data_IF_414947080453
#
_entry.id   IF_414947080453
#
_cell.length_a   1.000
_cell.length_b   1.000
_cell.length_c   1.000
_cell.angle_alpha   90.00
_cell.angle_beta   90.00
_cell.angle_gamma   90.00
#
_symmetry.space_group_name_H-M   'P 1'
#
loop_
_entity.id
_entity.type
_entity.pdbx_description
1 polymer ?
#
# COMPACT_ATOMS: atom_id res chain seq x y z
N UNK A 1 -50.28 -25.04 46.37
CA UNK A 1 -48.75 -25.91 45.95
C UNK A 1 -48.22 -24.52 45.59
N UNK A 2 -47.38 -24.03 45.90
CA UNK A 2 -46.20 -22.89 45.60
C UNK A 2 -46.88 -21.94 44.70
N UNK A 3 -46.21 -20.02 45.08
CA UNK A 3 -44.82 -20.07 45.16
C UNK A 3 -44.66 -18.83 44.92
N UNK A 4 -45.14 -17.58 45.13
CA UNK A 4 -44.36 -16.56 45.74
C UNK A 4 -43.05 -16.47 44.41
N UNK A 5 -42.42 -14.96 44.45
CA UNK A 5 -41.04 -14.97 43.84
C UNK A 5 -41.05 -14.19 42.26
N UNK A 6 -40.44 -13.35 41.61
CA UNK A 6 -39.38 -12.78 41.85
C UNK A 6 -39.63 -11.32 40.74
N UNK A 7 -39.53 -9.88 41.05
CA UNK A 7 -38.44 -9.24 41.54
C UNK A 7 -37.47 -9.68 40.38
N UNK A 8 -36.62 -8.59 39.70
CA UNK A 8 -35.16 -8.32 39.23
C UNK A 8 -35.26 -8.76 37.62
N UNK A 9 -35.04 -8.12 36.74
CA UNK A 9 -34.10 -7.25 36.01
C UNK A 9 -32.99 -7.51 35.89
N UNK A 10 -32.08 -8.13 34.78
CA UNK A 10 -30.84 -7.83 34.64
C UNK A 10 -30.56 -8.53 33.00
N UNK A 11 -30.54 -7.83 32.11
CA UNK A 11 -29.24 -7.55 31.29
C UNK A 11 -29.06 -8.55 30.19
N UNK A 12 -28.88 -8.19 29.00
CA UNK A 12 -28.07 -8.05 28.24
C UNK A 12 -28.03 -8.68 26.34
N UNK A 13 -28.30 -7.09 25.90
CA UNK A 13 -27.75 -6.56 24.71
C UNK A 13 -27.40 -7.89 23.92
N UNK A 14 -27.75 -8.11 22.59
CA UNK A 14 -27.44 -8.94 21.52
C UNK A 14 -28.36 -8.32 20.21
N UNK A 15 -27.65 -6.81 20.25
CA UNK A 15 -27.84 -6.37 18.10
C UNK A 15 -27.89 -7.18 17.61
N UNK A 16 -29.23 -8.23 17.15
CA UNK A 16 -28.80 -8.76 15.70
C UNK A 16 -30.18 -8.90 14.83
N UNK A 17 -30.45 -8.31 13.81
CA UNK A 17 -31.87 -8.90 12.68
C UNK A 17 -33.09 -7.82 13.15
N UNK A 18 -32.54 -6.93 11.99
CA UNK A 18 -33.69 -7.39 10.79
C UNK A 18 -35.32 -7.18 11.55
N UNK A 19 -36.43 -6.18 10.90
CA UNK A 19 -37.30 -6.27 10.13
C UNK A 19 -38.10 -4.64 10.68
N UNK A 20 -38.25 -4.10 9.11
CA UNK A 20 -39.02 -3.31 8.80
C UNK A 20 -40.39 -2.72 10.61
N UNK A 21 -40.75 -1.41 10.23
CA UNK A 21 -41.70 -0.77 10.35
C UNK A 21 -41.30 0.68 10.06
N UNK A 22 -41.87 1.27 9.10
CA UNK A 22 -42.65 2.83 9.00
C UNK A 22 -43.54 3.68 10.32
N UNK A 23 -42.95 4.39 10.69
CA UNK A 23 -43.48 5.57 11.32
C UNK A 23 -42.91 6.98 10.74
N UNK A 24 -43.09 8.22 9.82
CA UNK A 24 -43.85 8.81 9.90
C UNK A 24 -43.18 10.26 10.43
N UNK A 25 -42.56 10.88 9.75
CA UNK A 25 -42.64 12.36 9.74
C UNK A 25 -41.58 13.16 11.07
N UNK A 26 -39.67 13.25 10.95
CA UNK A 26 -39.40 14.34 11.17
C UNK A 26 -38.93 15.13 10.30
N UNK A 27 -39.71 16.83 9.69
CA UNK A 27 -39.21 17.40 8.64
C UNK A 27 -37.62 17.45 8.30
N UNK A 28 -37.37 17.00 7.46
CA UNK A 28 -35.93 17.00 6.88
C UNK A 28 -36.10 18.48 6.35
N UNK A 29 -35.70 19.45 6.69
CA UNK A 29 -35.09 20.62 5.95
C UNK A 29 -34.08 20.68 5.44
N UNK A 30 -33.90 20.26 4.16
CA UNK A 30 -32.85 20.37 3.55
C UNK A 30 -33.18 21.69 2.80
N UNK A 31 -32.42 22.90 3.43
CA UNK A 31 -32.81 24.31 2.83
C UNK A 31 -32.23 23.54 1.43
N UNK A 32 -32.72 24.49 0.55
CA UNK A 32 -32.33 24.57 -0.63
C UNK A 32 -30.96 25.16 -1.35
N UNK A 33 -29.85 24.18 -0.89
CA UNK A 33 -28.37 24.95 -1.84
C UNK A 33 -29.43 24.55 -3.29
N UNK A 34 -29.61 26.07 -3.99
CA UNK A 34 -29.88 25.83 -5.32
C UNK A 34 -28.12 26.22 -5.65
N UNK A 35 -28.55 24.88 -6.57
CA UNK A 35 -27.32 24.40 -7.29
C UNK A 35 -27.44 24.03 -8.92
N UNK A 36 -27.98 24.68 -9.88
CA UNK A 36 -27.31 24.06 -10.86
C UNK A 36 -27.69 22.45 -10.90
N UNK A 37 -28.08 21.93 -12.47
CA UNK A 37 -27.73 20.84 -12.52
C UNK A 37 -25.77 20.55 -13.53
N UNK A 38 -25.45 20.30 -12.08
CA UNK A 38 -23.68 20.74 -12.66
C UNK A 38 -23.09 18.87 -11.86
N UNK A 39 -22.84 18.00 -12.68
CA UNK A 39 -22.40 16.67 -12.07
C UNK A 39 -21.63 16.93 -10.78
N UNK A 40 -21.94 16.64 -9.89
CA UNK A 40 -21.80 16.67 -8.49
C UNK A 40 -20.38 15.92 -8.18
N UNK A 41 -19.45 16.81 -7.64
CA UNK A 41 -18.12 15.87 -7.27
C UNK A 41 -18.22 14.91 -6.53
N UNK A 42 -19.57 14.59 -6.07
CA UNK A 42 -19.79 12.92 -5.24
C UNK A 42 -20.39 11.88 -6.89
N UNK A 43 -20.78 12.33 -7.56
CA UNK A 43 -20.70 11.88 -9.07
C UNK A 43 -19.33 11.05 -9.80
N UNK A 44 -18.82 12.00 -10.16
CA UNK A 44 -17.39 11.90 -10.49
C UNK A 44 -16.66 11.02 -9.49
N UNK A 45 -16.21 11.12 -8.31
CA UNK A 45 -15.87 10.22 -7.30
C UNK A 45 -16.68 8.91 -7.72
N UNK A 46 -17.83 8.72 -7.35
CA UNK A 46 -18.16 7.31 -7.32
C UNK A 46 -18.25 6.98 -9.15
N UNK A 47 -18.22 7.39 -10.41
CA UNK A 47 -17.55 6.86 -11.25
C UNK A 47 -16.03 6.19 -11.29
N UNK A 48 -15.22 7.30 -10.31
CA UNK A 48 -14.05 6.67 -10.42
C UNK A 48 -13.29 5.85 -9.89
N UNK A 49 -14.42 5.79 -8.49
CA UNK A 49 -14.13 4.57 -7.63
C UNK A 49 -14.81 3.09 -8.09
N UNK A 50 -15.49 3.20 -8.89
CA UNK A 50 -16.14 2.39 -9.43
C UNK A 50 -15.03 1.46 -10.62
N UNK A 51 -14.00 2.27 -11.01
CA UNK A 51 -12.97 1.31 -11.56
C UNK A 51 -11.47 1.24 -11.00
N UNK A 52 -11.78 2.11 -9.49
CA UNK A 52 -10.65 1.71 -9.24
C UNK A 52 -11.23 0.50 -7.97
N UNK A 53 -11.94 0.11 -7.98
CA UNK A 53 -12.72 -1.18 -7.32
C UNK A 53 -11.82 -2.03 -6.68
N UNK A 54 -11.22 -2.44 -8.12
CA UNK A 54 -10.33 -3.81 -8.22
C UNK A 54 -9.28 -3.54 -7.44
N UNK A 55 -8.84 -1.69 -7.13
CA UNK A 55 -7.87 -1.83 -6.79
C UNK A 55 -7.92 -0.78 -4.96
N UNK A 56 -8.15 -1.88 -4.33
CA UNK A 56 -8.54 -1.29 -2.41
C UNK A 56 -7.31 -0.59 -2.09
N UNK A 57 -6.29 -0.20 -2.31
CA UNK A 57 -5.21 0.38 -1.25
C UNK A 57 -5.33 1.72 -2.87
N UNK A 58 -6.35 2.18 -3.06
CA UNK A 58 -6.51 3.41 -4.41
C UNK A 58 -7.59 4.21 -3.78
N UNK A 59 -7.22 5.42 -3.35
CA UNK A 59 -7.87 6.36 -2.69
C UNK A 59 -8.50 7.61 -3.96
N UNK A 60 -9.26 7.64 -4.00
CA UNK A 60 -9.94 8.95 -5.29
C UNK A 60 -10.82 10.00 -4.28
N UNK A 61 -10.77 11.20 -4.47
CA UNK A 61 -10.87 12.68 -3.68
C UNK A 61 -10.60 13.26 -5.01
N UNK A 62 -12.16 13.97 -4.57
CA UNK A 62 -12.66 15.09 -5.86
C UNK A 62 -12.82 16.02 -4.68
N UNK A 63 -12.32 17.59 -5.44
CA UNK A 63 -12.83 19.15 -4.66
C UNK A 63 -12.92 19.81 -6.13
N UNK A 64 -13.65 20.48 -6.20
CA UNK A 64 -14.29 21.61 -7.42
C UNK A 64 -13.77 21.61 -8.95
N UNK A 65 -13.75 20.17 -8.91
CA UNK A 65 -13.59 19.45 -10.22
C UNK A 65 -11.79 18.99 -10.10
N UNK A 66 -11.45 19.24 -9.50
CA UNK A 66 -9.36 18.31 -9.29
C UNK A 66 -9.94 17.27 -8.38
N UNK A 67 -9.36 16.16 -9.64
CA UNK A 67 -9.46 14.91 -9.24
C UNK A 67 -7.75 14.50 -8.32
N UNK A 68 -7.75 13.73 -7.32
CA UNK A 68 -6.63 13.05 -6.55
C UNK A 68 -7.00 11.80 -6.78
N UNK A 69 -5.54 11.27 -6.81
CA UNK A 69 -5.55 9.63 -7.09
C UNK A 69 -4.52 9.21 -6.15
N UNK A 70 -4.37 9.01 -5.10
CA UNK A 70 -3.74 7.90 -3.78
C UNK A 70 -3.40 6.97 -3.45
N UNK A 71 -2.09 6.09 -3.60
CA UNK A 71 -2.43 4.78 -3.22
C UNK A 71 -1.43 4.10 -3.98
N UNK A 72 -1.27 2.80 -3.59
CA UNK A 72 -0.61 1.83 -4.54
C UNK A 72 -1.38 1.10 -5.56
N UNK A 73 -0.34 0.56 -6.11
CA UNK A 73 -1.11 -0.07 -7.59
C UNK A 73 0.13 -1.12 -8.04
N UNK A 74 -0.31 -2.49 -8.36
CA UNK A 74 0.29 -3.38 -8.73
C UNK A 74 1.53 -3.29 -10.32
N UNK A 75 1.33 -2.40 -11.12
CA UNK A 75 2.08 -1.92 -12.03
C UNK A 75 1.88 -0.62 -12.45
N UNK A 76 2.88 0.14 -13.00
CA UNK A 76 2.80 1.39 -13.75
C UNK A 76 1.24 1.44 -15.21
N UNK A 77 1.46 0.32 -15.32
CA UNK A 77 0.45 0.45 -16.35
C UNK A 77 -1.17 0.64 -15.82
N UNK A 78 -1.68 -0.16 -14.89
CA UNK A 78 -2.48 0.33 -14.05
C UNK A 78 -2.47 1.51 -13.23
N UNK A 79 -1.11 2.22 -12.79
CA UNK A 79 -0.98 3.32 -12.61
C UNK A 79 -1.34 4.29 -13.85
N UNK A 80 -1.03 4.14 -14.75
CA UNK A 80 -1.31 5.04 -16.22
C UNK A 80 -3.10 5.18 -16.46
N UNK A 81 -3.43 4.01 -16.45
CA UNK A 81 -4.44 3.46 -17.30
C UNK A 81 -5.67 4.39 -16.24
N UNK A 82 -5.73 4.41 -14.85
CA UNK A 82 -6.13 4.69 -13.30
C UNK A 82 -6.28 6.48 -13.97
N UNK A 83 -5.34 6.72 -14.07
CA UNK A 83 -4.80 8.24 -14.42
C UNK A 83 -5.73 8.70 -15.05
N UNK A 84 -5.52 8.23 -16.75
CA UNK A 84 -6.28 8.38 -17.93
C UNK A 84 -7.92 8.14 -17.77
N UNK A 85 -8.46 7.27 -16.87
CA UNK A 85 -9.94 6.82 -16.84
C UNK A 85 -10.61 8.03 -15.85
N UNK A 86 -9.22 8.48 -14.74
CA UNK A 86 -9.74 10.08 -13.90
C UNK A 86 -9.87 11.01 -15.25
N UNK A 87 -9.39 11.27 -15.76
CA UNK A 87 -9.14 12.48 -16.81
C UNK A 87 -10.47 12.20 -17.70
N UNK A 88 -10.69 11.01 -17.84
CA UNK A 88 -11.81 10.66 -19.26
C UNK A 88 -13.04 10.32 -18.34
N UNK A 89 -13.12 10.49 -16.82
CA UNK A 89 -14.33 9.88 -16.04
C UNK A 89 -15.12 11.33 -16.34
N UNK A 90 -14.84 12.43 -16.60
CA UNK A 90 -15.39 13.13 -17.23
C UNK A 90 -15.27 14.86 -17.54
N UNK A 91 -15.18 14.88 -19.21
CA UNK A 91 -14.00 15.76 -19.75
C UNK A 91 -14.87 17.12 -19.20
N UNK A 92 -15.81 17.53 -19.01
CA UNK A 92 -16.58 18.94 -18.66
C UNK A 92 -16.88 19.34 -17.27
N UNK A 93 -16.05 18.22 -16.63
CA UNK A 93 -16.05 18.71 -15.12
C UNK A 93 -14.47 18.32 -14.50
N UNK A 94 -14.05 17.40 -14.93
CA UNK A 94 -12.80 17.38 -14.92
C UNK A 94 -11.89 18.64 -14.73
N UNK A 95 -11.31 19.34 -14.14
CA UNK A 95 -10.40 20.52 -14.43
C UNK A 95 -8.84 19.88 -14.24
N UNK A 96 -8.61 19.20 -13.69
CA UNK A 96 -7.10 18.56 -13.25
C UNK A 96 -6.82 17.20 -12.53
N UNK A 97 -5.86 16.76 -12.69
CA UNK A 97 -5.99 15.16 -12.70
C UNK A 97 -4.17 15.00 -11.41
N UNK A 98 -4.31 14.80 -10.44
CA UNK A 98 -3.05 14.97 -9.61
C UNK A 98 -3.29 12.83 -9.17
N UNK A 99 -2.38 12.59 -10.19
CA UNK A 99 -1.77 11.19 -10.06
C UNK A 99 -0.11 11.01 -8.64
N UNK A 100 -0.75 10.32 -7.84
CA UNK A 100 0.01 9.86 -6.10
C UNK A 100 -0.03 8.81 -6.41
N UNK A 101 -0.34 8.16 -7.26
CA UNK A 101 -0.36 6.65 -7.03
C UNK A 101 1.25 6.53 -7.26
N UNK A 102 1.61 5.12 -6.51
CA UNK A 102 2.92 4.33 -6.38
C UNK A 102 2.45 3.21 -7.06
N UNK A 103 3.95 2.44 -7.78
CA UNK A 103 3.66 1.63 -8.10
C UNK A 103 4.18 0.61 -6.69
N UNK A 104 3.44 -0.78 -6.33
CA UNK A 104 3.98 -2.20 -5.85
C UNK A 104 5.06 -3.00 -6.10
N UNK A 105 6.25 -2.09 -5.90
CA UNK A 105 7.65 -2.72 -5.93
C UNK A 105 7.15 -4.57 -6.31
N UNK A 106 7.36 -5.32 -7.15
CA UNK A 106 6.67 -6.96 -7.15
C UNK A 106 7.55 -7.27 -6.05
N UNK A 107 7.25 -8.34 -5.06
CA UNK A 107 8.07 -8.83 -4.27
C UNK A 107 9.38 -9.44 -4.40
N UNK A 108 10.45 -9.08 -4.38
CA UNK A 108 11.78 -9.89 -4.69
C UNK A 108 11.99 -11.47 -3.93
N UNK A 109 11.77 -12.21 -4.44
CA UNK A 109 11.77 -13.40 -4.24
C UNK A 109 13.15 -13.62 -3.55
N UNK A 110 13.26 -13.11 -2.47
CA UNK A 110 14.89 -12.92 -1.62
C UNK A 110 15.40 -14.18 -0.84
N UNK A 111 16.35 -14.62 -1.39
CA UNK A 111 16.69 -15.36 0.14
C UNK A 111 16.71 -15.10 1.23
N UNK A 112 16.04 -15.88 2.27
CA UNK A 112 15.30 -15.61 3.60
C UNK A 112 16.46 -16.55 3.95
N UNK A 113 16.79 -17.61 3.95
CA UNK A 113 17.83 -18.65 4.37
C UNK A 113 19.12 -18.28 4.56
N UNK A 114 19.07 -17.32 5.75
CA UNK A 114 20.66 -16.98 6.34
C UNK A 114 21.84 -17.89 6.19
N UNK A 115 21.25 -19.16 6.49
CA UNK A 115 22.67 -20.13 6.60
C UNK A 115 22.78 -20.60 5.18
N UNK A 116 22.35 -20.26 4.16
CA UNK A 116 22.97 -20.68 2.80
C UNK A 116 23.60 -19.54 2.27
N UNK A 117 23.03 -18.15 2.94
CA UNK A 117 23.44 -16.94 2.66
C UNK A 117 25.15 -16.55 2.91
N UNK A 118 24.78 -17.35 4.33
CA UNK A 118 26.02 -16.96 5.30
C UNK A 118 27.59 -17.33 4.83
N UNK A 119 26.36 -19.12 3.86
CA UNK A 119 27.81 -20.19 3.64
C UNK A 119 28.45 -19.57 2.16
N UNK A 120 27.40 -18.89 1.11
CA UNK A 120 28.01 -18.34 0.25
C UNK A 120 28.88 -16.97 0.27
N UNK A 121 28.03 -16.35 0.97
CA UNK A 121 28.67 -15.43 1.66
C UNK A 121 30.77 -15.85 2.10
N UNK A 122 30.85 -16.64 3.23
CA UNK A 122 31.99 -17.43 3.70
C UNK A 122 33.23 -17.40 2.44
N UNK A 123 32.11 -17.79 1.11
CA UNK A 123 32.76 -18.73 0.17
C UNK A 123 33.72 -17.44 -0.39
N UNK A 124 32.55 -16.29 -0.95
CA UNK A 124 32.98 -15.03 -1.71
C UNK A 124 33.83 -14.18 -0.93
N UNK A 125 33.61 -14.00 0.14
CA UNK A 125 34.83 -13.09 0.86
C UNK A 125 35.79 -13.41 1.62
N UNK A 126 36.51 -15.20 1.32
CA UNK A 126 36.95 -15.83 1.55
C UNK A 126 38.89 -15.31 0.82
N UNK A 127 38.47 -14.98 -0.48
CA UNK A 127 39.71 -13.91 -1.46
C UNK A 127 40.00 -12.73 -1.27
N UNK A 128 39.11 -11.84 0.23
CA UNK A 128 38.95 -10.65 0.63
C UNK A 128 39.47 -10.73 2.18
N UNK A 129 40.72 -10.86 2.54
CA UNK A 129 40.52 -11.36 3.90
C UNK A 129 40.06 -9.70 4.78
N UNK A 130 40.40 -8.37 3.83
CA UNK A 130 40.22 -7.26 4.45
C UNK A 130 38.67 -6.76 4.96
N UNK A 131 37.94 -7.90 4.16
CA UNK A 131 36.60 -7.69 4.04
C UNK A 131 35.98 -8.51 5.00
N UNK A 132 34.77 -8.02 6.13
CA UNK A 132 33.94 -9.06 6.55
C UNK A 132 32.26 -8.91 6.38
N UNK A 133 31.91 -9.97 5.93
CA UNK A 133 30.49 -9.80 5.98
C UNK A 133 29.31 -10.55 6.73
N UNK A 134 28.18 -9.74 6.98
CA UNK A 134 27.52 -10.86 8.24
C UNK A 134 26.13 -11.20 7.58
N UNK A 135 25.37 -11.90 7.64
CA UNK A 135 24.28 -12.21 7.19
C UNK A 135 23.30 -12.19 7.82
N UNK A 136 21.92 -11.34 7.85
CA UNK A 136 21.05 -11.18 9.26
C UNK A 136 19.44 -11.13 8.23
N UNK A 137 18.92 -11.72 8.43
CA UNK A 137 17.14 -11.85 7.75
C UNK A 137 17.50 -11.31 6.69
N UNK A 138 18.17 -12.04 5.74
CA UNK A 138 18.43 -12.13 4.22
C UNK A 138 19.02 -10.43 3.48
N UNK A 139 19.82 -9.89 4.64
CA UNK A 139 20.58 -8.61 5.04
C UNK A 139 21.82 -9.21 4.62
N UNK A 140 22.62 -8.99 3.86
CA UNK A 140 23.78 -9.24 3.84
C UNK A 140 24.75 -7.65 3.73
N UNK A 141 25.14 -7.63 5.37
CA UNK A 141 26.35 -6.46 5.36
C UNK A 141 27.29 -6.80 5.04
N UNK A 142 28.28 -5.79 4.22
CA UNK A 142 29.58 -5.92 4.13
C UNK A 142 30.61 -4.69 4.53
N UNK A 143 31.77 -4.59 5.53
CA UNK A 143 32.16 -3.85 6.55
C UNK A 143 33.88 -4.45 5.78
N UNK A 144 34.74 -3.30 6.01
CA UNK A 144 35.88 -3.80 5.74
C UNK A 144 36.43 -2.32 4.49
N UNK A 145 37.82 -2.63 4.36
CA UNK A 145 38.42 -2.17 3.05
C UNK A 145 39.02 -2.57 1.79
N UNK A 146 38.47 -2.47 0.61
CA UNK A 146 38.43 -3.05 -0.97
C UNK A 146 39.25 -2.26 -1.81
N UNK A 147 39.68 -2.65 -2.49
CA UNK A 147 39.58 -1.66 -3.66
C UNK A 147 39.44 -1.25 -4.79
N UNK A 148 38.93 -0.17 -5.23
CA UNK A 148 37.97 0.31 -6.23
C UNK A 148 37.92 -1.15 -6.94
N UNK A 149 38.78 -1.38 -7.29
CA UNK A 149 38.43 -2.44 -8.84
C UNK A 149 37.92 -3.68 -8.89
N UNK A 150 38.10 -4.01 -7.37
CA UNK A 150 37.54 -5.53 -6.49
C UNK A 150 36.12 -5.48 -5.71
N UNK A 151 35.26 -4.15 -6.21
CA UNK A 151 34.36 -3.67 -5.38
C UNK A 151 32.83 -4.46 -6.52
N UNK A 152 33.49 -4.43 -7.55
CA UNK A 152 32.40 -4.71 -8.94
C UNK A 152 32.42 -5.95 -8.70
N UNK A 153 33.11 -6.74 -8.72
CA UNK A 153 33.45 -7.83 -8.80
C UNK A 153 32.81 -8.78 -7.54
N UNK A 154 33.09 -7.80 -6.31
CA UNK A 154 32.65 -8.40 -4.75
C UNK A 154 30.98 -8.04 -5.02
N UNK A 155 30.54 -7.14 -5.60
CA UNK A 155 28.89 -6.53 -5.57
C UNK A 155 28.11 -7.75 -6.40
N UNK A 156 28.53 -8.17 -7.70
CA UNK A 156 28.53 -8.90 -8.54
C UNK A 156 28.58 -10.52 -7.49
N UNK A 157 29.19 -10.98 -7.01
CA UNK A 157 28.98 -12.20 -6.67
C UNK A 157 28.01 -12.24 -5.48
N UNK A 158 27.44 -11.06 -4.64
CA UNK A 158 26.83 -10.72 -3.80
C UNK A 158 25.33 -10.90 -4.22
N UNK A 159 25.68 -9.88 -5.27
CA UNK A 159 23.44 -9.66 -6.33
C UNK A 159 23.06 -11.13 -6.62
N UNK A 160 24.20 -11.72 -7.07
CA UNK A 160 24.03 -13.28 -7.64
C UNK A 160 23.53 -14.67 -7.07
N UNK A 161 23.54 -13.71 -4.84
CA UNK A 161 23.17 -14.73 -3.68
C UNK A 161 21.66 -14.41 -3.59
N UNK A 162 20.88 -13.38 -4.36
CA UNK A 162 19.78 -12.86 -4.50
C UNK A 162 19.40 -12.64 -3.06
N UNK A 163 20.20 -11.92 -1.94
CA UNK A 163 19.74 -11.51 -0.42
C UNK A 163 18.63 -10.04 -1.01
N UNK A 164 17.88 -10.25 0.21
CA UNK A 164 16.94 -9.18 0.33
C UNK A 164 17.49 -7.66 0.11
N UNK A 165 18.97 -7.53 0.76
CA UNK A 165 19.37 -6.94 0.48
C UNK A 165 21.08 -6.57 0.81
N UNK A 166 21.84 -6.12 0.06
CA UNK A 166 23.37 -5.73 0.14
C UNK A 166 23.66 -4.11 0.78
N UNK A 167 24.16 -4.61 1.54
CA UNK A 167 24.66 -3.00 2.63
C UNK A 167 26.46 -3.23 2.47
N UNK A 168 26.61 -2.49 1.75
CA UNK A 168 27.89 -1.86 1.60
C UNK A 168 28.22 -0.51 1.74
N UNK A 169 27.46 -0.17 3.26
CA UNK A 169 28.02 1.53 3.54
C UNK A 169 29.13 1.29 4.74
N UNK A 170 29.34 0.26 4.90
CA UNK A 170 30.66 -0.23 5.68
C UNK A 170 32.20 -0.25 5.17
N UNK A 171 32.24 -0.14 3.34
CA UNK A 171 33.21 -0.74 2.99
C UNK A 171 33.95 0.80 2.57
N UNK A 172 34.95 0.85 2.84
CA UNK A 172 35.95 1.97 2.45
C UNK A 172 36.57 1.70 1.51
N UNK A 173 36.57 2.51 0.71
CA UNK A 173 37.50 2.36 -0.70
C UNK A 173 38.67 2.58 -1.06
N UNK A 174 39.71 1.88 -1.06
CA UNK A 174 40.86 2.64 -1.10
C UNK A 174 41.27 2.52 -2.62
#
# INVERSE_FOLDING_TARGET
MYGSTLNGIIMKNKVKSWVFILLMTTAVVVGAISCKPKVSDADLKAKIETVTADHPNVVVSVKDGAVTLSGTVASEEDRSRLAEVAKNADPNNVKSVANELTVEAAPIITNTDDADLTAKVADATKDYPSVKAEVSSGIITVTGSIEQTRVQPLKMALDALNPKKVDMSGLTVK
#
